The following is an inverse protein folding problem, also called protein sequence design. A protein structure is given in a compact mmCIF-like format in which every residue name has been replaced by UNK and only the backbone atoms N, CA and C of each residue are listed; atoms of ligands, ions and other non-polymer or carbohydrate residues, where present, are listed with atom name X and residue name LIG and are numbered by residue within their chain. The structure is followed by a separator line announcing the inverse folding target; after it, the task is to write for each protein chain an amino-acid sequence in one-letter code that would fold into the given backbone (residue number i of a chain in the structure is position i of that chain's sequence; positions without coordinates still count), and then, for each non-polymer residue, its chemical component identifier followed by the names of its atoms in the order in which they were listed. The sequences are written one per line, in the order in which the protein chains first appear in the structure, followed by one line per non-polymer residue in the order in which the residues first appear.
data_IF_120436756836
#
_entry.id   IF_120436756836
#
_cell.length_a   1.000
_cell.length_b   1.000
_cell.length_c   1.000
_cell.angle_alpha   90.00
_cell.angle_beta   90.00
_cell.angle_gamma   90.00
#
_symmetry.space_group_name_H-M   'P 1'
#
loop_
_entity.id
_entity.type
_entity.pdbx_description
1 polymer ?
#
# COMPACT_ATOMS: atom_id res chain seq x y z
N UNK A 1 0.45 -3.30 -49.48
CA UNK A 1 -0.21 -1.85 -48.64
C UNK A 1 -0.55 -2.47 -47.55
N UNK A 2 -0.08 -2.06 -46.08
CA UNK A 2 0.08 -2.15 -45.54
C UNK A 2 -0.51 -1.09 -44.66
N UNK A 3 -1.77 -1.15 -43.93
CA UNK A 3 -2.10 0.21 -42.96
C UNK A 3 -0.90 0.73 -42.03
N UNK A 4 -0.63 1.81 -42.14
CA UNK A 4 0.33 2.49 -40.73
C UNK A 4 -0.69 2.13 -39.55
N UNK A 5 0.41 1.84 -38.52
CA UNK A 5 -0.28 2.02 -37.50
C UNK A 5 0.18 2.97 -36.99
N UNK A 6 -1.59 3.29 -36.09
CA UNK A 6 -2.22 4.53 -35.41
C UNK A 6 -0.94 4.84 -34.85
N UNK A 7 -0.10 5.80 -34.89
CA UNK A 7 0.61 6.62 -33.89
C UNK A 7 -0.16 7.70 -32.91
N UNK A 8 -1.06 6.76 -31.89
CA UNK A 8 -1.75 7.66 -30.82
C UNK A 8 -0.45 8.61 -30.09
N UNK A 9 -0.37 9.78 -30.92
CA UNK A 9 0.49 10.75 -29.88
C UNK A 9 -0.48 10.86 -28.92
N UNK A 10 -0.03 10.58 -27.65
CA UNK A 10 -0.31 11.08 -26.22
C UNK A 10 0.23 12.34 -26.08
N UNK A 11 -0.68 13.06 -26.58
CA UNK A 11 -0.06 14.57 -25.85
C UNK A 11 -1.08 14.58 -24.99
N UNK A 12 -1.02 14.32 -23.64
CA UNK A 12 -1.59 14.40 -22.58
C UNK A 12 -1.16 15.68 -22.09
N UNK A 13 -1.83 17.04 -21.52
CA UNK A 13 -1.89 17.87 -20.65
C UNK A 13 -1.53 17.42 -19.31
N UNK A 14 -0.58 17.69 -18.69
CA UNK A 14 -0.59 17.09 -17.36
C UNK A 14 -1.74 18.07 -16.00
N UNK A 15 -1.87 18.90 -16.86
CA UNK A 15 -2.47 19.79 -16.11
C UNK A 15 -4.47 20.03 -16.17
N UNK A 16 -5.34 19.54 -15.33
CA UNK A 16 -6.75 19.33 -15.46
C UNK A 16 -7.77 17.94 -15.27
N UNK A 17 -6.60 16.98 -14.68
CA UNK A 17 -7.66 15.50 -14.43
C UNK A 17 -7.32 15.80 -12.72
N UNK A 18 -9.03 16.27 -12.55
CA UNK A 18 -9.30 15.66 -10.81
C UNK A 18 -8.70 14.80 -10.19
N UNK A 19 -8.30 14.91 -9.01
CA UNK A 19 -7.69 13.87 -7.55
C UNK A 19 -8.87 12.96 -7.89
N UNK A 20 -8.73 11.63 -8.21
CA UNK A 20 -8.87 10.22 -7.87
C UNK A 20 -9.52 10.41 -6.48
N UNK A 21 -11.38 10.03 -6.01
CA UNK A 21 -11.88 10.10 -5.68
C UNK A 21 -12.57 8.72 -4.52
N UNK A 22 -12.87 7.86 -5.56
CA UNK A 22 -13.61 6.83 -5.26
C UNK A 22 -12.10 6.07 -5.37
N UNK A 23 -11.71 5.33 -4.56
CA UNK A 23 -10.07 4.41 -3.70
C UNK A 23 -10.76 3.47 -2.76
N UNK A 24 -10.36 1.99 -3.46
CA UNK A 24 -9.96 0.82 -2.67
C UNK A 24 -8.56 0.72 -2.66
N UNK A 25 -8.31 0.55 -1.51
CA UNK A 25 -6.85 0.02 -1.14
C UNK A 25 -6.50 -2.04 -0.41
N UNK A 26 -6.23 -2.39 -0.96
CA UNK A 26 -6.39 -3.83 -0.33
C UNK A 26 -4.76 -4.44 0.17
N UNK A 27 -4.39 -4.90 1.00
CA UNK A 27 -2.87 -5.59 1.21
C UNK A 27 -3.21 -7.21 0.62
N UNK A 28 -1.75 -7.21 -0.15
CA UNK A 28 -1.87 -8.48 -0.50
C UNK A 28 -0.96 -9.30 0.27
N UNK A 29 -1.78 -10.75 0.54
CA UNK A 29 -0.55 -11.59 0.65
C UNK A 29 -0.06 -12.81 -0.17
N UNK A 30 1.12 -13.49 0.29
CA UNK A 30 1.66 -14.30 -0.42
C UNK A 30 3.22 -14.93 -0.08
N UNK A 31 2.83 -16.19 -0.13
CA UNK A 31 4.03 -16.81 0.84
C UNK A 31 5.11 -16.95 0.30
N UNK A 32 4.72 -17.43 -1.69
CA UNK A 32 5.85 -17.75 -2.72
C UNK A 32 5.69 -17.27 -3.50
N UNK A 33 4.76 -16.06 -3.54
CA UNK A 33 4.12 -15.35 -5.38
C UNK A 33 3.63 -16.05 -6.16
N UNK A 34 3.02 -17.23 -5.71
CA UNK A 34 2.19 -18.03 -6.71
C UNK A 34 0.80 -17.79 -6.62
N UNK A 35 0.23 -17.75 -5.43
CA UNK A 35 -0.70 -17.65 -4.64
C UNK A 35 -1.03 -16.35 -3.59
N UNK A 36 -2.02 -15.54 -4.62
CA UNK A 36 -2.51 -14.14 -3.87
C UNK A 36 -3.57 -13.99 -3.60
N UNK A 37 -3.81 -13.41 -2.01
CA UNK A 37 -5.17 -13.48 -1.02
C UNK A 37 -5.01 -11.92 -0.91
N UNK A 38 -6.23 -11.09 -0.71
CA UNK A 38 -6.13 -9.94 0.35
C UNK A 38 -6.35 -10.02 1.70
N UNK A 39 -5.76 -9.22 2.45
CA UNK A 39 -6.27 -9.49 3.65
C UNK A 39 -7.47 -9.81 4.35
N UNK A 40 -8.67 -8.72 3.65
CA UNK A 40 -10.19 -9.24 4.10
C UNK A 40 -10.46 -10.16 3.41
N UNK A 41 -9.66 -11.50 2.19
CA UNK A 41 -10.27 -12.49 2.00
C UNK A 41 -9.81 -13.72 3.41
N UNK A 42 -8.76 -13.66 3.73
CA UNK A 42 -7.68 -14.38 4.79
C UNK A 42 -9.02 -14.00 5.80
N UNK A 43 -9.11 -13.01 6.57
CA UNK A 43 -9.72 -12.69 7.72
C UNK A 43 -11.46 -13.20 7.24
N UNK A 44 -12.03 -13.64 6.69
CA UNK A 44 -13.29 -14.72 6.09
C UNK A 44 -13.38 -15.68 5.95
N UNK A 45 -11.76 -16.51 6.01
CA UNK A 45 -11.34 -17.46 5.57
C UNK A 45 -11.47 -18.12 4.30
N UNK A 46 -11.32 -17.11 3.75
CA UNK A 46 -11.14 -17.30 2.43
C UNK A 46 -9.54 -17.01 1.68
N UNK A 47 -9.12 -18.11 1.58
CA UNK A 47 -7.49 -18.75 0.83
C UNK A 47 -6.84 -19.21 1.43
N UNK A 48 -5.76 -19.91 1.38
CA UNK A 48 -4.98 -20.92 2.29
C UNK A 48 -3.46 -19.73 2.58
N UNK A 49 -3.12 -20.51 3.85
CA UNK A 49 -1.86 -19.97 4.53
C UNK A 49 -0.89 -21.23 4.73
N UNK A 50 0.44 -20.86 4.81
CA UNK A 50 0.93 -22.09 4.93
C UNK A 50 1.16 -22.38 6.18
N UNK A 51 1.85 -23.27 6.56
CA UNK A 51 1.91 -23.86 8.58
C UNK A 51 2.97 -23.12 8.63
N UNK A 52 4.01 -22.53 7.74
CA UNK A 52 5.10 -21.57 8.32
C UNK A 52 4.77 -20.33 8.70
N UNK A 53 3.78 -19.94 8.19
CA UNK A 53 3.23 -18.62 8.44
C UNK A 53 2.03 -18.47 9.65
N UNK A 54 2.16 -19.21 10.36
CA UNK A 54 0.67 -20.13 11.83
C UNK A 54 1.61 -19.19 12.44
N UNK A 55 2.89 -18.46 12.72
CA UNK A 55 3.48 -17.52 14.04
C UNK A 55 3.30 -15.78 13.28
N UNK A 56 3.04 -15.29 14.19
CA UNK A 56 3.10 -13.32 13.98
C UNK A 56 4.31 -13.68 13.63
N UNK A 57 5.38 -13.85 13.56
CA UNK A 57 6.94 -13.19 13.34
C UNK A 57 7.02 -13.76 12.00
N UNK A 58 6.71 -14.74 11.55
CA UNK A 58 6.99 -15.44 10.10
C UNK A 58 5.85 -14.71 9.61
N UNK A 59 4.55 -14.10 10.06
CA UNK A 59 3.82 -13.88 9.05
C UNK A 59 4.15 -12.65 8.63
N UNK A 60 4.87 -11.72 10.11
CA UNK A 60 5.34 -10.60 9.65
C UNK A 60 6.71 -10.13 7.88
N UNK A 61 7.11 -11.30 8.10
CA UNK A 61 8.18 -11.48 7.11
C UNK A 61 7.61 -11.90 5.64
N UNK A 62 6.46 -12.24 5.75
CA UNK A 62 5.99 -12.86 4.50
C UNK A 62 6.12 -11.83 3.41
N UNK A 63 6.13 -11.85 1.98
CA UNK A 63 6.31 -11.48 0.72
C UNK A 63 4.20 -10.92 0.83
N UNK A 64 4.16 -9.69 -0.02
CA UNK A 64 3.04 -9.10 -0.25
C UNK A 64 2.81 -7.99 -0.38
N UNK A 65 1.91 -7.19 -0.68
CA UNK A 65 1.78 -5.77 -1.37
C UNK A 65 0.51 -5.12 -1.60
N UNK A 66 0.26 -4.46 -2.71
CA UNK A 66 -0.72 -3.44 -1.96
C UNK A 66 -1.13 -3.39 -3.48
N UNK A 67 -2.75 -3.50 -3.76
CA UNK A 67 -3.39 -3.43 -4.69
C UNK A 67 -3.88 -1.87 -4.31
N UNK A 68 -4.24 -1.15 -4.90
CA UNK A 68 -5.26 0.65 -5.41
C UNK A 68 -5.81 0.83 -6.43
N UNK A 69 -7.38 0.91 -6.56
CA UNK A 69 -8.02 0.67 -7.55
C UNK A 69 -9.53 1.79 -7.28
N UNK A 70 -9.48 2.28 -8.67
CA UNK A 70 -10.98 3.08 -8.59
C UNK A 70 -11.90 2.73 -9.20
N UNK A 71 -12.90 2.65 -8.44
CA UNK A 71 -14.21 1.99 -8.45
C UNK A 71 -13.91 0.19 -8.51
N UNK A 72 -15.16 -0.32 -8.85
CA UNK A 72 -15.02 -1.64 -9.55
C UNK A 72 -14.20 -2.11 -10.78
N UNK A 73 -13.27 -1.22 -11.46
CA UNK A 73 -13.10 -1.80 -13.01
C UNK A 73 -11.37 -1.42 -12.87
N UNK A 74 -10.81 -0.39 -12.63
CA UNK A 74 -9.94 -0.11 -12.82
C UNK A 74 -8.65 -0.34 -11.48
N UNK A 75 -7.85 -0.99 -11.76
CA UNK A 75 -6.45 -1.08 -10.83
C UNK A 75 -5.62 -0.27 -11.37
N UNK A 76 -5.22 0.89 -10.64
CA UNK A 76 -3.86 1.72 -11.08
C UNK A 76 -2.89 0.69 -10.28
N UNK A 77 -3.10 1.01 -9.48
CA UNK A 77 -1.42 0.07 -8.72
C UNK A 77 -2.01 -1.20 -8.36
N UNK A 78 -0.53 -2.40 -8.31
CA UNK A 78 -0.99 -3.83 -7.93
C UNK A 78 0.60 -3.81 -8.03
N UNK A 79 1.31 -4.29 -6.86
CA UNK A 79 2.40 -4.44 -6.29
C UNK A 79 2.69 -5.87 -5.83
N UNK A 80 3.70 -6.23 -5.91
CA UNK A 80 4.16 -8.07 -5.15
C UNK A 80 5.39 -7.32 -4.94
N UNK A 81 6.44 -6.71 -5.36
CA UNK A 81 7.88 -6.60 -5.36
C UNK A 81 8.17 -6.18 -3.90
N UNK A 82 7.21 -5.57 -3.60
CA UNK A 82 7.98 -4.80 -2.02
C UNK A 82 8.15 -5.87 -1.15
N UNK A 83 9.38 -5.55 -0.61
CA UNK A 83 10.39 -6.45 0.51
C UNK A 83 9.25 -7.56 1.80
N UNK A 84 8.47 -6.93 2.26
CA UNK A 84 7.59 -7.76 3.19
C UNK A 84 6.33 -7.17 3.08
N UNK A 85 5.14 -8.02 3.44
CA UNK A 85 4.14 -7.13 3.56
C UNK A 85 3.57 -6.21 4.63
N UNK A 86 4.64 -6.16 5.93
CA UNK A 86 4.47 -5.50 6.90
C UNK A 86 5.42 -4.26 6.16
N UNK A 87 6.24 -3.80 5.41
CA UNK A 87 6.37 -2.69 4.92
C UNK A 87 5.31 -1.75 4.37
N UNK A 88 4.74 -2.68 3.43
CA UNK A 88 2.91 -2.15 3.15
C UNK A 88 2.38 -1.50 4.33
N UNK A 89 2.12 -2.25 5.17
CA UNK A 89 1.15 -1.72 6.56
C UNK A 89 1.91 -0.78 7.04
N UNK A 90 3.45 -0.68 6.99
CA UNK A 90 3.80 0.86 7.94
C UNK A 90 3.71 2.00 6.64
N UNK A 91 3.95 1.97 4.96
CA UNK A 91 3.08 2.51 4.19
C UNK A 91 2.16 3.62 4.71
N UNK A 92 1.29 2.28 4.64
CA UNK A 92 -0.56 2.91 5.17
C UNK A 92 -1.05 3.49 6.18
N UNK A 93 0.27 2.74 7.38
CA UNK A 93 0.12 3.49 9.11
C UNK A 93 0.60 5.14 8.76
N UNK A 94 1.59 5.26 7.71
CA UNK A 94 2.32 6.59 7.77
C UNK A 94 1.47 7.47 6.85
N UNK A 95 0.66 7.19 6.17
CA UNK A 95 -0.14 7.63 5.58
C UNK A 95 -1.34 8.23 6.14
N UNK A 96 -1.95 7.08 7.10
CA UNK A 96 -3.16 7.71 8.26
C UNK A 96 -2.61 8.53 9.58
N UNK A 97 -1.04 8.35 9.79
CA UNK A 97 -0.79 9.04 10.91
C UNK A 97 -0.35 10.42 10.59
N UNK A 98 -0.29 10.85 9.18
CA UNK A 98 0.41 12.41 8.55
C UNK A 98 0.27 13.06 9.52
N UNK A 99 -1.44 13.69 9.64
CA UNK A 99 -1.85 15.05 10.36
C UNK A 99 -2.09 14.92 11.87
N UNK A 100 -1.52 13.87 12.05
CA UNK A 100 -1.78 13.53 13.82
C UNK A 100 -1.19 14.06 14.65
N UNK A 101 -1.49 14.34 16.34
CA UNK A 101 -0.44 14.84 16.32
C UNK A 101 0.55 13.94 16.90
N UNK A 102 2.24 13.78 17.04
CA UNK A 102 3.15 13.51 17.26
C UNK A 102 2.49 12.97 18.69
N UNK A 103 2.89 11.79 18.40
CA UNK A 103 2.70 10.65 20.14
C UNK A 103 3.58 10.04 19.56
N UNK A 104 4.64 9.92 21.06
CA UNK A 104 5.95 9.22 20.88
C UNK A 104 6.10 7.77 20.39
N UNK A 105 4.84 6.82 20.68
CA UNK A 105 4.80 5.65 20.17
C UNK A 105 4.56 5.33 18.99
N UNK A 106 4.16 6.57 17.58
CA UNK A 106 4.32 6.21 16.59
C UNK A 106 4.72 6.66 15.85
N UNK A 107 5.76 7.04 16.61
CA UNK A 107 6.66 8.02 15.96
C UNK A 107 7.66 7.22 15.03
N UNK A 108 7.78 5.58 15.29
CA UNK A 108 8.62 5.16 14.17
C UNK A 108 7.75 4.58 13.32
N UNK A 109 6.39 4.96 13.27
CA UNK A 109 5.40 4.28 11.96
C UNK A 109 5.37 5.47 10.92
N UNK A 110 5.73 7.09 11.23
CA UNK A 110 6.01 8.04 10.85
C UNK A 110 7.07 8.07 9.65
N UNK A 111 7.11 7.98 8.69
CA UNK A 111 8.03 8.05 7.37
C UNK A 111 9.29 9.08 7.93
N UNK A 112 9.91 8.01 7.86
CA UNK A 112 11.53 9.01 8.80
C UNK A 112 12.42 9.69 7.19
N UNK A 113 11.86 9.70 6.22
CA UNK A 113 12.32 10.38 5.34
C UNK A 113 11.96 12.01 5.15
N UNK A 114 13.76 12.43 5.78
CA UNK A 114 12.90 14.06 6.60
C UNK A 114 12.93 15.04 5.13
N UNK A 115 12.65 14.17 4.18
CA UNK A 115 12.13 15.50 2.83
C UNK A 115 10.81 16.24 2.95
N UNK A 116 10.61 17.37 3.11
CA UNK A 116 9.40 18.36 2.88
C UNK A 116 8.55 17.36 2.01
N UNK A 117 7.32 17.75 2.88
CA UNK A 117 6.22 17.32 1.78
C UNK A 117 6.37 15.69 1.51
N UNK A 118 6.96 14.89 1.61
CA UNK A 118 7.02 13.85 1.90
C UNK A 118 6.16 12.76 2.77
N UNK A 119 4.99 11.98 2.82
CA UNK A 119 4.27 11.13 3.49
C UNK A 119 4.65 9.95 4.23
N UNK A 120 5.12 8.90 2.89
CA UNK A 120 5.37 8.02 3.07
C UNK A 120 6.07 7.18 1.70
N UNK A 121 7.18 6.16 1.77
CA UNK A 121 7.86 5.85 1.25
C UNK A 121 8.00 3.85 1.61
N UNK A 122 7.55 3.22 0.51
CA UNK A 122 8.23 1.94 0.26
C UNK A 122 8.94 1.54 -0.77
N UNK A 123 10.24 0.70 -0.36
CA UNK A 123 11.29 0.34 -1.08
C UNK A 123 11.05 -0.64 -1.43
N UNK A 124 10.71 -1.10 -3.01
CA UNK A 124 10.93 -2.37 -3.43
C UNK A 124 12.46 -3.16 -4.01
N UNK A 125 12.86 -4.32 -3.99
CA UNK A 125 13.61 -5.51 -3.78
C UNK A 125 14.38 -4.42 -5.09
N UNK A 126 13.58 -4.61 -6.33
CA UNK A 126 14.52 -3.48 -7.77
C UNK A 126 15.17 -2.58 -7.85
N UNK A 127 14.89 -1.80 -6.57
CA UNK A 127 15.28 -0.65 -6.21
C UNK A 127 14.25 0.29 -6.70
N UNK A 128 13.14 0.34 -6.94
CA UNK A 128 12.02 0.83 -7.23
C UNK A 128 11.52 1.28 -5.74
N UNK A 129 10.71 2.32 -5.68
CA UNK A 129 9.96 2.78 -4.68
C UNK A 129 8.72 3.51 -4.43
N UNK A 130 7.48 3.10 -3.81
CA UNK A 130 6.09 3.76 -4.14
C UNK A 130 6.68 5.16 -3.16
N UNK A 131 5.97 6.10 -3.76
CA UNK A 131 6.22 7.71 -2.64
C UNK A 131 4.61 8.52 -2.64
N UNK A 132 4.01 8.37 -1.30
CA UNK A 132 3.34 9.32 -1.23
C UNK A 132 3.54 10.72 -0.74
N UNK A 133 3.33 11.77 -1.46
CA UNK A 133 3.58 13.15 -1.08
C UNK A 133 2.23 14.06 -0.84
N UNK A 134 2.60 15.25 0.09
CA UNK A 134 1.87 15.94 0.16
C UNK A 134 1.71 16.99 -1.25
N UNK A 135 0.72 16.93 -1.74
CA UNK A 135 0.03 18.05 -2.85
C UNK A 135 -0.74 19.46 -2.34
N UNK A 136 -1.35 20.38 -2.86
CA UNK A 136 -2.03 21.40 -2.82
C UNK A 136 -3.49 20.65 -2.65
N UNK A 137 -3.62 22.00 -1.90
CA UNK A 137 -5.55 21.97 -2.10
C UNK A 137 -5.85 20.13 -1.48
N UNK A 138 -5.34 19.72 -0.33
CA UNK A 138 -6.28 18.25 0.48
C UNK A 138 -6.00 17.45 -0.78
N UNK A 139 -4.99 17.34 -1.74
CA UNK A 139 -4.67 16.37 -2.73
C UNK A 139 -3.09 15.58 -2.89
N UNK A 140 -3.00 14.66 -2.56
CA UNK A 140 -1.78 13.62 -2.26
C UNK A 140 -1.59 13.45 -4.10
N UNK A 141 -0.49 13.14 -4.06
CA UNK A 141 0.34 12.63 -5.39
C UNK A 141 1.08 11.16 -4.49
N UNK A 142 0.95 9.91 -5.34
CA UNK A 142 0.98 8.87 -5.25
C UNK A 142 2.10 8.72 -6.67
N UNK A 143 3.26 8.52 -6.10
CA UNK A 143 4.16 7.84 -7.46
C UNK A 143 4.79 6.85 -7.20
N UNK A 144 5.09 6.00 -8.51
CA UNK A 144 6.31 5.02 -8.44
C UNK A 144 7.08 5.14 -9.37
N UNK A 145 8.45 4.73 -8.38
CA UNK A 145 9.90 5.55 -8.82
C UNK A 145 10.83 4.20 -8.60
N UNK A 146 10.90 3.47 -10.15
CA UNK A 146 12.05 3.14 -10.13
C UNK A 146 12.99 3.43 -9.83
N UNK A 147 14.17 2.63 -10.09
CA UNK A 147 15.21 2.91 -9.71
C UNK A 147 16.12 3.72 -10.59
N UNK A 148 15.49 4.02 -11.89
CA UNK A 148 16.28 4.40 -12.77
C UNK A 148 15.07 6.00 -13.68
N UNK A 149 14.09 6.28 -12.48
CA UNK A 149 13.12 6.84 -13.08
C UNK A 149 12.31 7.05 -13.98
N UNK A 150 12.11 5.96 -15.10
CA UNK A 150 11.28 5.09 -15.63
C UNK A 150 10.47 4.11 -15.38
N UNK A 151 8.82 4.32 -15.20
CA UNK A 151 7.93 3.64 -15.18
C UNK A 151 8.11 1.94 -15.67
N UNK A 152 8.10 1.35 -15.78
CA UNK A 152 8.24 -0.14 -16.45
C UNK A 152 7.47 -0.41 -17.70
N UNK A 153 7.70 -0.90 -18.50
CA UNK A 153 6.50 -1.16 -19.71
C UNK A 153 6.03 -2.44 -19.03
N UNK A 154 4.47 -3.36 -18.85
CA UNK A 154 4.01 -4.21 -18.94
C UNK A 154 3.08 -4.01 -19.29
N UNK A 155 2.28 -5.44 -19.75
CA UNK A 155 1.29 -5.80 -20.69
C UNK A 155 0.31 -5.52 -20.19
N UNK A 156 0.26 -5.40 -18.97
CA UNK A 156 -1.14 -5.46 -18.28
C UNK A 156 -1.61 -4.52 -17.33
N UNK A 157 -0.72 -3.55 -16.87
CA UNK A 157 -1.04 -2.32 -15.86
C UNK A 157 -0.81 -1.23 -16.90
N UNK A 158 -1.79 -0.30 -17.18
CA UNK A 158 -1.22 1.24 -16.94
C UNK A 158 -0.59 1.29 -16.22
N UNK A 159 0.84 1.57 -16.29
CA UNK A 159 1.65 2.55 -15.80
C UNK A 159 1.16 3.74 -15.49
N UNK A 160 1.00 4.53 -13.99
CA UNK A 160 1.16 5.65 -13.14
C UNK A 160 2.53 5.85 -12.99
N UNK A 161 2.99 6.42 -13.68
CA UNK A 161 4.48 7.39 -12.93
C UNK A 161 4.23 8.54 -11.55
N UNK A 162 2.70 8.87 -11.74
CA UNK A 162 2.15 9.70 -10.87
C UNK A 162 0.69 9.56 -10.66
N UNK A 163 -0.22 9.97 -10.10
CA UNK A 163 -1.09 9.90 -9.91
C UNK A 163 -1.42 11.34 -8.76
N UNK A 164 -2.68 12.65 -9.22
CA UNK A 164 -3.35 13.24 -8.01
C UNK A 164 -4.40 12.31 -7.64
N UNK A 165 -4.38 11.98 -5.69
CA UNK A 165 -5.63 11.57 -5.24
C UNK A 165 -6.17 12.51 -4.12
N UNK A 166 -7.43 12.20 -3.91
CA UNK A 166 -7.98 13.01 -2.43
C UNK A 166 -7.79 12.39 -1.04
N UNK A 167 -7.09 13.24 -0.40
CA UNK A 167 -5.95 13.12 1.02
C UNK A 167 -7.37 11.78 1.76
N UNK A 168 -8.61 12.64 1.70
CA UNK A 168 -9.53 12.00 2.45
C UNK A 168 -9.86 10.35 2.03
N UNK A 169 -9.67 10.42 0.63
CA UNK A 169 -10.44 9.29 -0.35
C UNK A 169 -8.99 8.03 0.60
N UNK A 170 -7.77 8.73 0.04
CA UNK A 170 -7.03 7.62 0.04
C UNK A 170 -6.90 7.16 1.94
N UNK A 171 -7.05 8.37 3.08
CA UNK A 171 -6.86 7.70 4.20
C UNK A 171 -8.21 6.95 4.53
N UNK A 172 -9.35 6.99 3.82
CA UNK A 172 -10.09 6.09 4.37
C UNK A 172 -10.38 4.61 3.59
N UNK A 173 -9.09 4.77 2.68
CA UNK A 173 -9.41 3.33 1.56
C UNK A 173 -8.02 2.42 2.39
N UNK A 174 -7.36 3.54 3.48
CA UNK A 174 -6.03 2.96 4.28
C UNK A 174 -6.64 2.43 5.92
N UNK A 175 -7.35 2.82 5.75
CA UNK A 175 -7.99 2.93 7.23
C UNK A 175 -8.81 1.25 7.10
N UNK A 176 -9.41 1.06 6.37
CA UNK A 176 -9.98 -0.23 5.73
C UNK A 176 -9.53 -1.44 5.32
N UNK A 177 -8.25 -1.11 4.76
CA UNK A 177 -7.37 -2.18 4.56
C UNK A 177 -6.10 -2.64 5.73
N UNK A 178 -6.21 -1.37 6.83
CA UNK A 178 -5.40 -1.54 7.73
C UNK A 178 -6.16 -2.51 9.01
N UNK A 179 -7.47 -2.15 8.96
CA UNK A 179 -8.57 -3.04 9.59
C UNK A 179 -8.71 -4.00 9.25
N UNK A 180 -8.54 -4.67 8.07
CA UNK A 180 -8.74 -5.86 7.57
C UNK A 180 -7.55 -6.64 7.72
N UNK A 181 -6.05 -6.24 7.52
CA UNK A 181 -5.37 -6.73 8.15
C UNK A 181 -5.01 -7.21 9.90
N UNK A 182 -5.51 -6.36 10.83
CA UNK A 182 -5.84 -6.58 11.68
C UNK A 182 -6.43 -7.48 12.47
N UNK A 183 -8.23 -7.34 11.27
CA UNK A 183 -8.48 -8.46 11.89
C UNK A 183 -8.19 -10.12 11.07
N UNK A 184 -7.61 -10.29 10.33
CA UNK A 184 -6.62 -10.85 9.92
C UNK A 184 -5.58 -11.70 10.70
N UNK A 185 -5.00 -10.68 11.38
CA UNK A 185 -4.06 -10.90 12.28
C UNK A 185 -4.83 -11.56 13.86
N UNK A 186 -5.82 -11.25 13.84
CA UNK A 186 -6.94 -11.36 15.00
C UNK A 186 -7.50 -12.97 14.75
N UNK A 187 -7.69 -13.29 13.64
CA UNK A 187 -8.60 -14.58 13.01
C UNK A 187 -7.07 -15.85 12.98
N UNK A 188 -6.36 -15.26 12.44
CA UNK A 188 -5.07 -16.68 12.58
C UNK A 188 -4.53 -16.80 13.74
N UNK A 189 -4.32 -15.58 14.51
CA UNK A 189 -3.58 -15.64 15.41
C UNK A 189 -4.64 -15.32 17.25
N UNK A 190 -5.60 -15.04 16.84
CA UNK A 190 -6.08 -14.54 18.39
C UNK A 190 -5.53 -13.27 18.79
N UNK A 191 -5.59 -13.33 20.37
CA UNK A 191 -4.67 -12.08 20.91
C UNK A 191 -3.22 -12.57 20.86
N UNK A 192 -2.25 -13.89 20.59
CA UNK A 192 -1.38 -13.58 20.93
C UNK A 192 -0.16 -13.35 19.56
N UNK A 193 -0.65 -12.31 18.78
CA UNK A 193 -0.11 -12.00 17.76
C UNK A 193 0.85 -10.75 18.55
N UNK A 194 -0.17 -9.93 19.58
CA UNK A 194 0.61 -8.78 20.91
C UNK A 194 1.43 -8.89 21.27
N UNK A 195 1.79 -10.61 22.07
CA UNK A 195 2.69 -10.49 23.20
C UNK A 195 4.19 -11.02 23.04
N UNK A 196 4.61 -10.99 21.33
CA UNK A 196 5.47 -12.08 21.08
C UNK A 196 6.61 -11.58 20.48
N UNK A 197 6.54 -9.99 20.73
CA UNK A 197 7.65 -9.18 20.36
C UNK A 197 7.29 -7.20 21.14
N UNK A 198 8.54 -6.52 21.24
CA UNK A 198 8.27 -4.87 21.07
C UNK A 198 7.74 -4.42 19.64
N UNK A 199 7.99 -4.89 18.54
CA UNK A 199 7.11 -4.29 17.32
C UNK A 199 6.13 -4.81 17.36
N UNK A 200 5.20 -6.17 17.50
CA UNK A 200 4.09 -6.26 17.69
C UNK A 200 3.36 -5.51 18.42
N UNK A 201 3.44 -5.34 19.51
CA UNK A 201 2.72 -4.65 20.44
C UNK A 201 3.29 -2.80 20.51
N UNK A 202 3.47 -2.58 19.55
CA UNK A 202 3.25 -1.24 18.70
C UNK A 202 2.96 -1.17 17.41
N UNK A 203 2.98 -2.31 16.99
CA UNK A 203 1.93 -1.96 15.52
C UNK A 203 0.38 -2.47 16.07
N UNK A 204 0.58 -3.20 17.09
CA UNK A 204 -1.06 -3.30 17.70
C UNK A 204 -1.64 -2.07 17.84
N UNK A 205 -0.56 -1.54 19.19
CA UNK A 205 -1.04 -0.02 19.52
C UNK A 205 -1.34 0.99 18.45
N UNK A 206 -0.98 0.90 17.43
CA UNK A 206 -1.00 1.90 15.92
C UNK A 206 -1.82 1.64 15.36
N UNK A 207 -2.44 0.27 15.02
CA UNK A 207 -3.88 0.11 14.59
C UNK A 207 -5.10 0.29 15.84
N UNK A 208 -4.69 0.13 17.23
CA UNK A 208 -5.68 0.28 17.94
C UNK A 208 -6.34 2.10 17.81
N UNK A 209 -5.19 2.58 17.83
CA UNK A 209 -5.42 3.97 17.35
C UNK A 209 -6.10 4.71 15.92
N UNK A 210 -6.20 3.76 15.03
CA UNK A 210 -6.89 4.04 14.30
C UNK A 210 -8.73 4.13 14.14
N UNK A 211 -8.98 3.22 15.39
CA UNK A 211 -10.53 3.39 15.95
C UNK A 211 -11.23 4.90 16.41
#
# INVERSE_FOLDING_TARGET
MTPDPVRLKRKGHNGDVPPLRDLTLSLLYTDDGTDIWTCGQLSRGQGVVRVEDLTPAAFYEVRGGLRAATGRIFTFLWTLDGHDLVSYVHFLLASVLHDRPAAPELERFRSAEHSPGVIATVWHQDGGLLRLTEGTNGEWALAFLDAQSRAPESQDSPFFSRLSLSSEAWRSAALTALREYRQTLDFLFGRDWTTQDGFAEQLAHALACLD
#
